data_IF_609501710836
#
_entry.id   IF_609501710836
#
_cell.length_a   1.000
_cell.length_b   1.000
_cell.length_c   1.000
_cell.angle_alpha   90.00
_cell.angle_beta   90.00
_cell.angle_gamma   90.00
#
_symmetry.space_group_name_H-M   'P 1'
#
loop_
_entity.id
_entity.type
_entity.pdbx_description
1 polymer ?
#
# COMPACT_ATOMS: atom_id res chain seq x y z
N UNK A 1 -10.27 23.85 -10.02
CA UNK A 1 -10.51 22.30 -9.29
C UNK A 1 -11.94 22.38 -10.65
N UNK A 2 -11.82 21.11 -11.38
CA UNK A 2 -13.02 20.84 -12.51
C UNK A 2 -14.25 20.56 -11.37
N UNK A 3 -15.09 21.35 -11.71
CA UNK A 3 -16.54 21.32 -11.71
C UNK A 3 -17.00 22.10 -9.93
N UNK A 4 -16.20 22.24 -9.54
CA UNK A 4 -15.89 23.76 -8.23
C UNK A 4 -17.13 24.42 -8.16
N UNK A 5 -17.91 24.41 -7.09
CA UNK A 5 -18.35 25.42 -6.51
C UNK A 5 -18.72 26.01 -5.33
N UNK A 6 -19.12 26.58 -4.69
CA UNK A 6 -19.35 27.45 -3.49
C UNK A 6 -19.17 26.82 -2.63
N UNK A 7 -20.10 25.70 -2.13
CA UNK A 7 -19.79 24.61 -1.37
C UNK A 7 -18.75 24.04 -0.87
N UNK A 8 -17.63 24.23 -1.96
CA UNK A 8 -16.70 23.72 -1.84
C UNK A 8 -15.64 24.18 -0.77
N UNK A 9 -15.67 25.37 -0.05
CA UNK A 9 -14.79 25.66 0.84
C UNK A 9 -14.84 25.09 2.11
N UNK A 10 -13.26 24.43 2.29
CA UNK A 10 -12.95 23.70 2.79
C UNK A 10 -12.65 22.49 2.51
N UNK A 11 -12.90 21.67 0.96
CA UNK A 11 -12.92 20.85 0.88
C UNK A 11 -11.20 20.73 0.05
N UNK A 12 -10.39 19.20 0.80
CA UNK A 12 -9.04 19.14 0.41
C UNK A 12 -9.19 18.82 -1.29
N UNK A 13 -7.79 19.49 -1.83
CA UNK A 13 -7.65 19.31 -3.04
C UNK A 13 -6.74 18.74 -3.76
N UNK A 14 -6.36 17.74 -4.68
CA UNK A 14 -5.28 16.96 -5.40
C UNK A 14 -4.57 17.52 -6.92
N UNK A 15 -3.50 17.13 -7.05
CA UNK A 15 -2.93 17.17 -8.36
C UNK A 15 -2.61 15.98 -8.98
N UNK A 16 -3.07 15.48 -10.10
CA UNK A 16 -2.88 14.50 -10.53
C UNK A 16 -1.69 14.74 -11.88
N UNK A 17 -1.79 15.60 -12.20
CA UNK A 17 -0.68 15.89 -12.60
C UNK A 17 -0.39 17.58 -12.68
N UNK A 18 0.38 17.96 -13.76
CA UNK A 18 1.30 19.88 -13.49
C UNK A 18 0.08 20.85 -13.20
N UNK A 19 -1.39 20.79 -14.02
CA UNK A 19 -2.44 21.52 -14.42
C UNK A 19 -3.91 21.32 -13.93
N UNK A 20 -4.03 19.53 -13.55
CA UNK A 20 -4.84 19.12 -13.28
C UNK A 20 -5.36 19.19 -12.40
N UNK A 21 -6.40 19.47 -11.41
CA UNK A 21 -6.49 19.26 -10.24
C UNK A 21 -8.06 19.28 -9.43
N UNK A 22 -8.11 18.13 -8.47
CA UNK A 22 -9.31 17.63 -8.15
C UNK A 22 -10.00 17.38 -6.83
N UNK A 23 -10.79 16.80 -6.10
CA UNK A 23 -11.49 16.72 -4.87
C UNK A 23 -10.75 15.18 -4.84
N UNK A 24 -10.78 14.38 -5.67
CA UNK A 24 -10.86 13.20 -5.45
C UNK A 24 -9.11 13.08 -4.85
N UNK A 25 -9.04 11.66 -3.86
CA UNK A 25 -7.65 11.84 -3.43
C UNK A 25 -6.80 10.51 -4.34
N UNK A 26 -7.79 9.78 -4.80
CA UNK A 26 -7.35 8.71 -6.55
C UNK A 26 -6.32 9.29 -7.31
N UNK A 27 -5.18 8.86 -7.25
CA UNK A 27 -4.07 9.37 -8.18
C UNK A 27 -3.45 10.74 -7.81
N UNK A 28 -4.10 11.37 -6.84
CA UNK A 28 -3.25 12.48 -7.13
C UNK A 28 -2.34 12.45 -6.02
N UNK A 29 -1.67 13.61 -5.65
CA UNK A 29 -0.88 14.57 -4.59
C UNK A 29 -1.93 15.25 -3.84
N UNK A 30 -1.84 15.28 -2.55
CA UNK A 30 -2.87 16.54 -1.76
C UNK A 30 -1.98 17.78 -2.16
N UNK A 31 -2.24 19.29 -2.17
CA UNK A 31 -1.83 20.01 -2.08
C UNK A 31 -2.25 21.11 -1.05
N UNK A 32 -3.69 21.13 -0.90
CA UNK A 32 -4.29 21.78 0.06
C UNK A 32 -5.51 22.07 0.23
N UNK A 33 -6.61 23.17 0.63
CA UNK A 33 -7.86 22.93 0.96
C UNK A 33 -8.13 24.78 0.48
N UNK A 34 -9.48 23.88 -0.50
CA UNK A 34 -10.50 25.82 -0.85
C UNK A 34 -10.28 26.40 0.15
N UNK A 35 -9.78 27.78 0.17
CA UNK A 35 -9.81 28.44 1.06
C UNK A 35 -11.04 29.38 0.38
N UNK A 36 -11.14 29.83 -1.01
CA UNK A 36 -12.01 30.53 -1.42
C UNK A 36 -12.88 30.25 -2.62
N UNK A 37 -13.81 30.00 -2.97
CA UNK A 37 -14.57 30.01 -3.87
C UNK A 37 -14.50 31.44 -5.01
N UNK A 38 -14.22 31.49 -6.28
CA UNK A 38 -14.01 32.50 -6.93
C UNK A 38 -14.98 32.40 -8.33
N UNK A 39 -15.35 31.46 -8.72
CA UNK A 39 -15.96 31.43 -10.07
C UNK A 39 -16.52 29.56 -9.93
N UNK A 40 -17.23 29.23 -11.63
CA UNK A 40 -17.31 27.87 -11.94
C UNK A 40 -15.75 27.66 -12.04
N UNK A 41 -15.08 25.97 -11.37
CA UNK A 41 -14.17 25.43 -11.73
C UNK A 41 -12.86 26.35 -11.04
N UNK A 42 -13.19 27.79 -10.69
CA UNK A 42 -12.01 28.50 -10.06
C UNK A 42 -12.23 28.82 -8.59
N UNK A 43 -10.83 28.43 -7.70
CA UNK A 43 -11.05 28.48 -6.15
C UNK A 43 -9.57 28.47 -6.21
N UNK A 44 -9.34 29.54 -4.84
CA UNK A 44 -8.56 29.70 -4.03
C UNK A 44 -7.95 28.56 -3.24
N UNK A 45 -6.96 27.58 -3.38
CA UNK A 45 -6.13 26.73 -2.57
C UNK A 45 -5.11 27.54 -1.55
N UNK A 46 -5.78 27.22 -0.21
CA UNK A 46 -4.21 27.01 0.73
C UNK A 46 -3.99 26.22 0.54
N UNK A 47 -2.30 26.55 0.79
CA UNK A 47 -1.35 25.89 0.70
C UNK A 47 0.14 26.04 1.71
N UNK A 48 0.08 25.46 2.53
CA UNK A 48 0.88 25.00 3.85
C UNK A 48 1.55 24.01 4.15
N UNK A 49 3.06 23.42 3.74
CA UNK A 49 3.68 22.75 3.86
C UNK A 49 3.84 22.12 4.83
N UNK A 50 3.86 22.84 5.93
CA UNK A 50 4.44 22.72 7.21
C UNK A 50 3.26 22.12 7.92
N UNK A 51 1.93 22.69 7.81
CA UNK A 51 0.71 22.22 8.79
C UNK A 51 -0.29 21.04 7.99
N UNK A 52 -0.48 21.10 7.14
CA UNK A 52 -1.72 20.84 6.41
C UNK A 52 -1.08 19.18 6.20
N UNK A 53 -1.96 18.73 6.54
CA UNK A 53 -2.08 17.16 6.42
C UNK A 53 -3.21 16.83 5.69
N UNK A 54 -3.18 15.81 4.45
CA UNK A 54 -4.16 14.98 3.83
C UNK A 54 -5.26 14.45 4.95
N UNK A 55 -6.71 15.06 4.59
CA UNK A 55 -7.60 14.20 5.65
C UNK A 55 -7.54 12.78 5.05
N UNK A 56 -6.94 12.20 4.30
CA UNK A 56 -7.48 10.89 3.42
C UNK A 56 -6.14 10.37 3.24
N UNK A 57 -4.78 10.46 3.85
CA UNK A 57 -3.66 10.06 4.28
C UNK A 57 -3.56 9.41 4.99
N UNK A 58 -4.10 9.02 6.21
CA UNK A 58 -4.25 7.72 7.30
C UNK A 58 -5.18 7.01 6.59
N UNK A 59 -5.83 7.33 4.94
CA UNK A 59 -6.89 5.71 4.87
C UNK A 59 -5.89 5.45 4.28
N UNK A 60 -5.65 3.95 4.35
CA UNK A 60 -4.86 2.60 3.58
C UNK A 60 -5.27 2.67 2.54
N UNK A 61 -4.61 3.28 1.19
CA UNK A 61 -4.67 3.35 -0.29
C UNK A 61 -4.48 2.06 -0.78
N UNK A 62 -5.13 1.04 -1.55
CA UNK A 62 -5.12 0.06 -2.15
C UNK A 62 -4.20 0.28 -3.58
N UNK A 63 -3.31 -0.67 -3.72
CA UNK A 63 -2.10 -0.78 -5.22
C UNK A 63 -2.89 -2.10 -5.32
N UNK A 64 -3.15 -2.00 -6.65
CA UNK A 64 -3.68 -3.59 -7.37
C UNK A 64 -1.97 -4.03 -8.07
N UNK A 65 -1.97 -5.25 -7.69
CA UNK A 65 -0.73 -5.83 -8.36
C UNK A 65 -1.09 -7.48 -9.05
N UNK A 66 -0.64 -6.97 -10.00
CA UNK A 66 -1.09 -8.24 -11.65
C UNK A 66 0.20 -8.96 -11.94
N UNK A 67 1.35 -8.55 -11.82
CA UNK A 67 2.68 -8.73 -12.23
C UNK A 67 3.69 -9.43 -10.90
N UNK A 68 4.49 -9.53 -11.17
CA UNK A 68 5.99 -10.09 -10.19
C UNK A 68 6.28 -8.55 -10.02
N UNK A 69 6.71 -8.36 -9.03
CA UNK A 69 6.56 -6.51 -8.76
C UNK A 69 7.95 -6.58 -7.45
N UNK A 70 8.73 -6.22 -7.24
CA UNK A 70 9.99 -5.68 -6.14
C UNK A 70 8.94 -4.33 -5.35
N UNK A 71 8.60 -4.77 -4.29
CA UNK A 71 8.11 -3.92 -3.69
C UNK A 71 9.38 -2.39 -3.03
N UNK A 72 8.93 -1.52 -3.06
CA UNK A 72 9.56 0.12 -2.38
C UNK A 72 8.59 0.98 -2.06
N UNK A 73 9.29 2.27 -2.35
CA UNK A 73 8.89 3.03 -0.77
C UNK A 73 7.00 4.10 -1.37
N UNK A 74 6.71 3.52 -3.06
CA UNK A 74 5.55 3.60 -3.05
C UNK A 74 4.65 2.80 -2.50
N UNK A 75 4.76 1.45 -2.05
CA UNK A 75 3.95 0.70 -1.59
C UNK A 75 3.87 0.54 0.02
N UNK A 76 4.71 1.49 0.85
CA UNK A 76 4.52 1.10 2.33
C UNK A 76 3.40 2.02 2.70
N UNK A 77 2.77 1.77 3.66
CA UNK A 77 1.69 2.30 4.01
C UNK A 77 0.15 1.86 3.26
N UNK A 78 0.50 0.99 2.52
CA UNK A 78 -0.72 0.85 1.48
C UNK A 78 -1.29 -0.72 1.56
N UNK A 79 -2.69 -0.44 1.03
CA UNK A 79 -3.04 -2.42 0.92
C UNK A 79 -2.64 -2.46 -0.45
N UNK A 80 -1.84 -3.63 -0.47
CA UNK A 80 -1.42 -3.99 -1.51
C UNK A 80 -1.67 -5.31 -2.04
N UNK A 81 -2.83 -5.59 -2.80
CA UNK A 81 -4.03 -6.42 -3.30
C UNK A 81 -3.71 -6.74 -4.52
N UNK A 82 -2.86 -8.23 -4.40
CA UNK A 82 -3.12 -9.30 -5.23
C UNK A 82 -4.11 -9.83 -6.22
N UNK A 83 -4.55 -9.47 -7.36
CA UNK A 83 -5.50 -10.34 -8.03
C UNK A 83 -5.35 -11.29 -8.91
N UNK A 84 -3.92 -11.65 -9.40
CA UNK A 84 -3.21 -12.54 -10.40
C UNK A 84 -2.53 -13.64 -9.34
N UNK A 85 -3.22 -14.92 -10.69
CA UNK A 85 -2.32 -16.18 -9.98
C UNK A 85 -0.79 -15.93 -10.32
N UNK A 86 0.02 -16.92 -8.78
CA UNK A 86 1.39 -17.07 -8.98
C UNK A 86 2.10 -15.76 -8.94
N UNK A 87 1.50 -15.06 -8.35
CA UNK A 87 2.33 -13.46 -8.26
C UNK A 87 3.26 -13.54 -6.91
N UNK A 88 4.46 -13.03 -7.56
CA UNK A 88 5.90 -13.27 -6.42
C UNK A 88 5.99 -11.62 -6.29
N UNK A 89 5.57 -10.97 -4.64
CA UNK A 89 6.13 -9.65 -4.46
C UNK A 89 7.45 -10.19 -3.67
N UNK A 90 8.22 -9.25 -4.67
CA UNK A 90 10.11 -9.24 -3.86
C UNK A 90 9.81 -8.02 -2.72
N UNK A 91 10.40 -8.13 -1.31
CA UNK A 91 10.68 -6.91 -0.27
C UNK A 91 12.18 -6.55 -0.73
N UNK A 92 12.16 -4.67 -0.41
CA UNK A 92 13.33 -4.69 -0.25
C UNK A 92 14.30 -5.07 0.57
N UNK A 93 15.35 -4.59 0.83
CA UNK A 93 16.38 -5.32 1.29
C UNK A 93 16.07 -4.42 2.90
N UNK A 94 16.44 -5.01 4.08
CA UNK A 94 15.40 -4.39 5.25
C UNK A 94 16.54 -3.06 5.69
N UNK A 95 17.90 -3.36 5.43
CA UNK A 95 18.67 -1.94 5.27
C UNK A 95 18.37 -0.82 4.38
N UNK A 96 17.33 -0.80 3.61
CA UNK A 96 16.49 0.25 2.95
C UNK A 96 15.87 1.16 4.12
N UNK A 97 15.01 0.47 5.00
CA UNK A 97 14.41 0.70 6.48
C UNK A 97 12.77 1.18 5.87
N UNK A 98 12.60 0.52 4.67
CA UNK A 98 11.46 0.37 4.58
C UNK A 98 10.48 -0.30 5.37
N UNK A 99 9.22 -0.23 5.34
CA UNK A 99 8.49 -1.14 6.50
C UNK A 99 6.60 -1.03 5.93
N UNK A 100 6.19 -1.63 6.69
CA UNK A 100 4.71 -1.54 6.70
C UNK A 100 4.03 -1.90 5.65
N UNK A 101 4.33 -3.22 4.85
CA UNK A 101 3.67 -3.25 3.73
C UNK A 101 2.42 -4.45 4.59
N UNK A 102 1.61 -4.16 3.95
CA UNK A 102 0.26 -5.14 4.13
C UNK A 102 -0.33 -5.59 2.77
N UNK A 103 -0.06 -7.06 2.11
CA UNK A 103 -0.11 -8.11 1.16
C UNK A 103 -1.76 -8.75 1.62
N UNK A 104 -2.64 -8.57 0.87
CA UNK A 104 -3.88 -8.82 0.93
C UNK A 104 -4.27 -10.33 -0.77
N UNK A 105 -4.56 -11.32 -0.49
CA UNK A 105 -4.78 -11.92 -1.66
C UNK A 105 -6.45 -11.69 -1.54
N UNK A 106 -6.70 -11.21 -3.02
CA UNK A 106 -8.08 -10.84 -3.71
C UNK A 106 -8.71 -12.11 -4.37
N UNK A 107 -8.04 -13.04 -4.61
CA UNK A 107 -8.67 -14.21 -5.30
C UNK A 107 -10.08 -14.88 -4.81
N UNK A 108 -10.56 -15.43 -5.32
CA UNK A 108 -11.19 -16.22 -4.39
C UNK A 108 -11.02 -17.74 -4.17
N UNK A 109 -11.89 -18.31 -3.34
CA UNK A 109 -11.26 -19.49 -2.59
C UNK A 109 -10.26 -20.54 -3.63
N UNK A 110 -9.10 -20.82 -3.34
CA UNK A 110 -8.65 -21.77 -4.19
C UNK A 110 -8.35 -21.26 -5.54
N UNK A 111 -8.27 -19.99 -5.90
CA UNK A 111 -8.26 -19.40 -7.11
C UNK A 111 -6.59 -18.96 -7.55
N UNK A 112 -5.88 -18.35 -6.24
CA UNK A 112 -4.67 -17.13 -6.41
C UNK A 112 -3.81 -18.15 -5.46
N UNK A 113 -2.30 -17.55 -5.92
CA UNK A 113 -1.53 -18.13 -4.77
C UNK A 113 -0.66 -16.92 -4.86
N UNK A 114 0.00 -16.39 -3.57
CA UNK A 114 0.65 -15.41 -3.29
C UNK A 114 2.17 -15.71 -3.06
N UNK A 115 2.60 -15.21 -3.42
CA UNK A 115 4.64 -15.39 -3.08
C UNK A 115 4.91 -13.89 -2.07
N UNK A 116 5.45 -14.16 -0.96
CA UNK A 116 5.90 -12.88 -0.58
C UNK A 116 7.28 -13.50 -0.36
N UNK A 117 8.44 -13.13 -1.09
CA UNK A 117 10.18 -13.16 -0.93
C UNK A 117 11.32 -11.98 -0.65
N UNK A 118 11.50 -12.68 0.61
CA UNK A 118 12.81 -11.54 1.13
C UNK A 118 13.80 -11.25 0.46
N UNK A 119 14.72 -9.97 0.77
CA UNK A 119 15.73 -9.79 -0.38
C UNK A 119 16.36 -10.92 0.22
N UNK A 120 17.89 -11.04 -0.48
CA UNK A 120 18.00 -12.59 -0.60
C UNK A 120 19.44 -12.85 0.76
N UNK A 121 19.48 -12.03 1.83
CA UNK A 121 20.09 -11.54 2.97
C UNK A 121 19.07 -11.48 4.16
N UNK A 122 18.12 -11.29 3.99
CA UNK A 122 16.64 -10.90 4.72
C UNK A 122 15.73 -12.73 5.34
N UNK A 123 15.44 -12.51 6.36
CA UNK A 123 14.15 -13.52 6.46
C UNK A 123 12.48 -12.97 6.58
N UNK A 124 11.87 -13.56 6.61
CA UNK A 124 10.06 -13.44 6.71
C UNK A 124 10.23 -13.95 8.07
N UNK A 125 10.06 -13.49 9.36
CA UNK A 125 9.84 -14.36 10.75
C UNK A 125 8.94 -13.21 11.52
N UNK A 126 7.94 -14.98 12.33
CA UNK A 126 7.07 -14.07 13.11
C UNK A 126 6.30 -15.36 14.17
N UNK A 127 5.62 -14.75 14.94
CA UNK A 127 5.16 -15.90 16.19
C UNK A 127 5.11 -17.44 15.72
N UNK A 128 4.76 -17.66 14.28
CA UNK A 128 4.03 -19.09 14.22
C UNK A 128 4.92 -19.28 13.04
N UNK A 129 6.26 -18.35 12.70
CA UNK A 129 6.97 -18.53 11.05
C UNK A 129 8.46 -18.17 11.91
N UNK A 130 9.39 -19.23 11.41
CA UNK A 130 10.65 -19.34 12.28
C UNK A 130 11.43 -19.28 10.70
N UNK A 131 11.90 -17.91 10.81
CA UNK A 131 12.69 -16.96 10.11
C UNK A 131 13.63 -17.88 9.24
N UNK A 132 14.11 -17.95 8.12
CA UNK A 132 15.33 -18.71 7.59
C UNK A 132 16.09 -17.52 6.52
N UNK A 133 17.05 -16.72 6.46
CA UNK A 133 17.26 -16.19 4.92
C UNK A 133 16.90 -17.04 3.73
N UNK A 134 16.39 -16.00 2.87
CA UNK A 134 16.18 -16.25 1.57
C UNK A 134 15.06 -17.16 1.60
N UNK A 135 13.98 -17.20 2.36
CA UNK A 135 12.85 -17.73 2.47
C UNK A 135 11.25 -17.51 1.97
N UNK A 136 10.78 -17.63 1.10
CA UNK A 136 9.62 -17.14 1.01
C UNK A 136 8.55 -17.54 1.79
N UNK A 137 7.51 -16.81 2.54
CA UNK A 137 6.06 -16.58 2.78
C UNK A 137 4.79 -16.91 1.59
N UNK A 138 4.26 -17.90 1.85
CA UNK A 138 3.59 -18.06 0.84
C UNK A 138 1.91 -18.44 1.27
N UNK A 139 0.82 -18.01 0.65
CA UNK A 139 -0.63 -18.19 0.71
C UNK A 139 -0.58 -19.35 -0.21
N UNK A 140 -0.79 -20.65 0.04
CA UNK A 140 -1.21 -21.33 -1.56
C UNK A 140 -2.33 -21.39 -1.69
N UNK A 141 -2.46 -21.57 -2.76
CA UNK A 141 -3.44 -21.46 -3.80
C UNK A 141 -4.99 -22.31 -3.28
N UNK A 142 -4.51 -24.08 -3.45
CA UNK A 142 -5.53 -24.73 -2.54
C UNK A 142 -6.03 -24.48 -1.48
N UNK A 143 -5.63 -23.77 -0.24
CA UNK A 143 -5.95 -23.38 1.02
C UNK A 143 -6.36 -21.81 0.74
N UNK A 144 -5.86 -21.07 0.25
CA UNK A 144 -6.11 -19.67 0.09
C UNK A 144 -7.45 -18.66 -0.02
N UNK A 145 -7.57 -17.86 0.63
CA UNK A 145 -9.22 -17.32 0.58
C UNK A 145 -9.12 -15.50 0.25
N UNK A 146 -10.06 -15.16 0.11
CA UNK A 146 -9.57 -13.36 -0.34
C UNK A 146 -10.17 -12.87 0.99
N UNK A 147 -8.89 -12.31 1.09
CA UNK A 147 -8.63 -11.41 2.08
C UNK A 147 -7.57 -11.77 3.11
N UNK A 148 -7.41 -13.21 2.80
CA UNK A 148 -5.78 -13.62 3.61
C UNK A 148 -5.02 -12.78 3.28
N UNK A 149 -4.15 -12.16 4.45
CA UNK A 149 -3.42 -11.40 4.36
C UNK A 149 -1.87 -11.22 5.26
N UNK A 150 -1.40 -10.59 4.88
CA UNK A 150 0.11 -10.49 6.32
C UNK A 150 0.59 -9.15 6.43
N UNK A 151 0.76 -8.26 7.25
CA UNK A 151 1.22 -6.95 7.56
C UNK A 151 2.94 -7.11 8.24
N UNK A 152 3.17 -6.83 7.31
CA UNK A 152 4.88 -7.02 7.21
C UNK A 152 5.87 -5.43 7.97
N UNK A 153 6.05 -5.34 9.02
CA UNK A 153 6.76 -4.66 9.61
C UNK A 153 8.86 -5.08 9.83
N UNK A 154 9.36 -3.75 9.05
CA UNK A 154 11.09 -3.78 9.18
C UNK A 154 11.37 -3.30 10.80
N UNK A 155 11.78 -4.23 11.06
CA UNK A 155 12.02 -3.56 12.59
C UNK A 155 13.82 -4.94 13.15
N UNK A 156 14.02 -5.55 12.31
CA UNK A 156 15.21 -6.26 12.82
C UNK A 156 15.98 -6.11 12.01
N UNK A 157 17.61 -6.32 12.33
CA UNK A 157 18.70 -6.60 11.54
C UNK A 157 18.65 -7.63 10.86
N UNK A 158 17.74 -8.60 10.90
CA UNK A 158 17.69 -10.18 9.70
C UNK A 158 16.47 -10.09 8.82
N UNK A 159 15.27 -9.26 9.17
CA UNK A 159 14.16 -8.85 8.56
C UNK A 159 13.15 -8.39 8.80
N UNK A 160 12.37 -8.96 8.06
CA UNK A 160 10.89 -8.31 8.22
C UNK A 160 9.97 -9.44 9.36
N UNK A 161 9.26 -8.37 10.31
CA UNK A 161 8.77 -9.14 11.08
C UNK A 161 6.93 -9.17 10.89
N UNK A 162 6.44 -10.52 10.55
CA UNK A 162 5.11 -10.69 10.65
C UNK A 162 4.50 -9.93 11.91
N UNK A 163 3.65 -8.90 11.30
CA UNK A 163 2.48 -8.46 12.97
C UNK A 163 1.50 -8.50 12.88
N UNK A 164 0.94 -9.31 11.59
CA UNK A 164 -0.41 -10.09 11.46
C UNK A 164 -0.70 -10.78 10.36
N UNK A 165 -1.20 -11.81 10.72
CA UNK A 165 -1.48 -13.11 10.25
C UNK A 165 -2.67 -13.43 9.57
N UNK A 166 -3.32 -13.79 8.65
CA UNK A 166 -5.37 -13.74 8.75
C UNK A 166 -4.78 -15.00 7.73
N UNK A 167 -5.38 -16.19 7.28
CA UNK A 167 -5.79 -17.06 6.78
C UNK A 167 -4.17 -18.28 6.33
N UNK A 168 -4.50 -18.71 5.69
CA UNK A 168 -3.02 -19.78 5.61
C UNK A 168 -1.84 -20.04 4.97
N UNK A 169 -1.18 -18.94 5.71
CA UNK A 169 0.67 -18.83 5.36
C UNK A 169 1.79 -20.45 5.60
N UNK A 170 2.28 -20.06 5.12
CA UNK A 170 3.56 -21.14 4.97
C UNK A 170 4.83 -21.00 4.75
N UNK A 171 6.27 -20.83 5.50
CA UNK A 171 6.98 -20.60 4.76
C UNK A 171 7.23 -21.99 3.83
N UNK A 172 8.35 -21.54 2.87
CA UNK A 172 8.77 -21.91 1.86
C UNK A 172 9.66 -23.32 2.46
N UNK A 173 9.99 -24.39 2.20
CA UNK A 173 10.62 -25.66 2.67
C UNK A 173 12.48 -25.31 2.89
#
# INVERSE_FOLDING_TARGET
>A
VSGAVITDVGQPVYATDDDTFVFSPVGGVFIGYVKRFVSSGVVVVEFDAGVMRDPYGDRTVRVTISANTTLDATHTGKLIWVDTDAITLTLPAIATGLDGFMVVNGGSFGAIAVTISPNASDMILGPDITGADDKDLINTKATAKRGDRVVLGGNDADGYAVQMLVGTWARQA
#
